data_IF_112243123060
#
_entry.id   IF_112243123060
#
_cell.length_a   1.000
_cell.length_b   1.000
_cell.length_c   1.000
_cell.angle_alpha   90.00
_cell.angle_beta   90.00
_cell.angle_gamma   90.00
#
_symmetry.space_group_name_H-M   'P 1'
#
loop_
_entity.id
_entity.type
_entity.pdbx_description
1 polymer ?
#
# COMPACT_ATOMS: atom_id res chain seq x y z
N UNK A 1 5.64 11.52 -8.15
CA UNK A 1 6.10 10.39 -7.21
C UNK A 1 5.16 9.21 -7.55
N UNK A 2 5.33 7.95 -8.34
CA UNK A 2 4.75 6.99 -8.19
C UNK A 2 4.48 5.66 -7.06
N UNK A 3 3.31 6.50 -6.34
CA UNK A 3 2.66 5.49 -5.34
C UNK A 3 1.73 4.30 -5.89
N UNK A 4 2.13 3.28 -5.44
CA UNK A 4 1.34 1.39 -5.29
C UNK A 4 0.95 1.64 -4.31
N UNK A 5 -0.71 1.31 -4.15
CA UNK A 5 -1.50 1.32 -2.73
C UNK A 5 -1.79 -0.58 -3.05
N UNK A 6 -1.60 -1.76 -1.48
CA UNK A 6 -1.92 -2.86 -2.29
C UNK A 6 -2.76 -3.07 -0.92
N UNK A 7 -3.87 -3.59 -1.35
CA UNK A 7 -4.96 -4.14 -0.10
C UNK A 7 -5.09 -5.26 -0.73
N UNK A 8 -6.15 -5.96 0.07
CA UNK A 8 -6.69 -7.03 -0.04
C UNK A 8 -8.26 -7.18 1.12
N UNK A 9 -8.88 -8.46 1.21
CA UNK A 9 -9.82 -8.24 2.02
C UNK A 9 -10.65 -6.93 2.98
N UNK A 10 -11.60 -6.75 1.30
CA UNK A 10 -12.40 -5.61 1.56
C UNK A 10 -11.88 -4.26 1.12
N UNK A 11 -11.11 -3.87 1.29
CA UNK A 11 -9.78 -2.52 0.32
C UNK A 11 -10.00 -1.62 1.30
N UNK A 12 -10.64 -1.95 2.65
CA UNK A 12 -11.00 -0.66 3.07
C UNK A 12 -10.07 0.33 3.59
N UNK A 13 -8.48 -0.22 3.53
CA UNK A 13 -7.38 0.62 4.30
C UNK A 13 -6.77 1.38 3.28
N UNK A 14 -6.94 0.48 2.09
CA UNK A 14 -6.33 0.98 1.05
C UNK A 14 -7.18 2.09 0.41
N UNK A 15 -8.05 1.98 0.72
CA UNK A 15 -9.45 2.68 0.25
C UNK A 15 -9.46 4.57 1.12
N UNK A 16 -8.93 4.51 2.24
CA UNK A 16 -8.68 5.39 3.10
C UNK A 16 -7.48 6.04 3.01
N UNK A 17 -6.13 5.00 2.30
CA UNK A 17 -5.21 5.71 2.04
C UNK A 17 -5.36 6.34 1.03
N UNK A 18 -6.06 5.86 -0.26
CA UNK A 18 -6.34 6.34 -1.11
C UNK A 18 -7.03 7.91 -1.56
N UNK A 19 -8.12 8.20 -0.20
CA UNK A 19 -8.26 8.98 -0.48
C UNK A 19 -7.50 10.14 0.37
N UNK A 20 -6.88 9.34 1.27
CA UNK A 20 -5.59 10.81 2.10
C UNK A 20 -4.30 11.04 1.32
N UNK A 21 -4.29 10.30 0.36
CA UNK A 21 -2.98 10.61 -0.32
C UNK A 21 -3.26 11.23 -1.55
N UNK A 22 -4.30 11.15 -1.99
CA UNK A 22 -5.07 12.35 -3.12
C UNK A 22 -4.98 13.47 -3.10
N UNK A 23 -5.48 13.58 -1.70
CA UNK A 23 -6.11 15.26 -1.10
C UNK A 23 -5.00 16.05 -0.40
N UNK A 24 -3.91 15.03 -0.27
CA UNK A 24 -2.60 15.72 0.69
C UNK A 24 -1.37 15.70 -0.39
N UNK A 25 -1.06 15.09 -1.26
CA UNK A 25 -0.09 15.37 -2.12
C UNK A 25 -0.54 15.50 -3.55
N UNK A 26 -0.94 16.59 -3.78
CA UNK A 26 -1.28 16.73 -5.53
C UNK A 26 -0.12 16.50 -6.07
N UNK A 27 0.12 16.01 -7.52
CA UNK A 27 0.86 15.61 -8.36
C UNK A 27 1.26 14.14 -8.40
N UNK A 28 1.10 13.26 -6.74
CA UNK A 28 1.73 12.01 -6.85
C UNK A 28 0.51 11.06 -8.03
N UNK A 29 0.69 10.46 -8.85
CA UNK A 29 0.36 9.02 -9.23
C UNK A 29 0.17 7.85 -8.73
N UNK A 30 -1.17 7.49 -8.12
CA UNK A 30 -1.44 6.52 -7.48
C UNK A 30 -2.23 5.57 -8.33
N UNK A 31 -1.46 4.28 -7.98
CA UNK A 31 -2.03 2.98 -8.62
C UNK A 31 -2.24 1.95 -7.25
N UNK A 32 -3.79 1.85 -7.70
CA UNK A 32 -4.13 0.87 -6.78
C UNK A 32 -4.25 -0.65 -7.10
N UNK A 33 -3.83 -1.74 -6.51
CA UNK A 33 -3.78 -3.02 -6.43
C UNK A 33 -4.21 -3.70 -5.58
N UNK A 34 -5.66 -4.50 -6.47
CA UNK A 34 -6.54 -5.17 -5.24
C UNK A 34 -6.00 -6.70 -5.49
N UNK A 35 -5.41 -7.32 -3.66
CA UNK A 35 -5.62 -8.65 -4.37
C UNK A 35 -6.68 -9.35 -4.86
N UNK A 36 -7.88 -8.83 -4.60
CA UNK A 36 -9.07 -9.43 -5.33
C UNK A 36 -10.00 -8.34 -5.70
N UNK A 37 -10.85 -7.76 -6.86
CA UNK A 37 -11.95 -7.16 -7.00
C UNK A 37 -12.73 -6.35 -6.23
N UNK A 38 -12.96 -6.94 -5.01
CA UNK A 38 -13.88 -5.62 -3.93
C UNK A 38 -12.77 -4.62 -3.73
N UNK A 39 -11.37 -5.20 -3.34
CA UNK A 39 -10.32 -4.15 -2.76
C UNK A 39 -10.09 -3.40 -3.59
N UNK A 40 -9.79 -3.66 -5.04
CA UNK A 40 -9.34 -2.63 -6.03
C UNK A 40 -10.43 -1.99 -6.33
N UNK A 41 -11.98 -2.12 -5.90
CA UNK A 41 -13.17 -1.28 -6.93
C UNK A 41 -13.10 -0.52 -4.97
N UNK A 42 -13.28 -0.67 -4.25
CA UNK A 42 -12.55 0.15 -2.72
C UNK A 42 -11.83 1.36 -3.29
N UNK A 43 -10.46 0.96 -3.60
CA UNK A 43 -9.56 1.86 -3.17
C UNK A 43 -9.99 2.50 -4.27
N UNK A 44 -10.42 2.29 -5.60
CA UNK A 44 -11.14 3.20 -6.62
C UNK A 44 -11.60 4.60 -6.56
N UNK A 45 -12.32 4.05 -5.50
CA UNK A 45 -13.06 4.95 -5.17
C UNK A 45 -12.89 6.03 -4.26
N UNK A 46 -11.40 5.43 -3.80
CA UNK A 46 -11.14 6.53 -2.98
C UNK A 46 -9.98 7.62 -4.05
N UNK A 47 -10.30 7.58 -5.15
CA UNK A 47 -9.48 8.35 -5.91
C UNK A 47 -8.10 7.83 -6.15
N UNK A 48 -7.81 6.65 -6.88
CA UNK A 48 -6.56 6.38 -7.04
C UNK A 48 -6.77 6.53 -9.07
N UNK A 49 -5.88 6.54 -9.34
CA UNK A 49 -5.62 7.01 -10.84
C UNK A 49 -5.73 5.99 -11.72
N UNK A 50 -5.24 4.84 -11.46
CA UNK A 50 -5.05 3.48 -11.83
C UNK A 50 -5.47 2.39 -10.98
N UNK A 51 -6.59 1.60 -11.61
CA UNK A 51 -6.47 0.25 -10.63
C UNK A 51 -6.72 -0.83 -11.43
N UNK A 52 -6.20 -1.90 -11.12
CA UNK A 52 -5.70 -3.69 -11.03
C UNK A 52 -5.63 -4.34 -10.56
N UNK A 53 -6.34 -5.46 -10.93
CA UNK A 53 -6.28 -6.93 -9.78
C UNK A 53 -5.73 -7.92 -10.05
N UNK A 54 -5.28 -8.69 -9.02
CA UNK A 54 -4.51 -10.02 -9.20
C UNK A 54 -3.42 -10.45 -9.14
N UNK A 55 -2.39 -10.96 -9.20
CA UNK A 55 -1.09 -11.56 -8.76
C UNK A 55 0.22 -10.97 -9.99
N UNK A 56 -0.56 -10.81 -11.43
CA UNK A 56 0.40 -9.84 -12.32
C UNK A 56 0.09 -8.68 -12.01
N UNK A 57 -0.82 -8.09 -12.08
CA UNK A 57 -1.04 -6.88 -11.71
C UNK A 57 0.18 -5.96 -10.62
N UNK A 58 -0.07 -6.76 -9.68
CA UNK A 58 0.94 -6.73 -8.30
C UNK A 58 2.38 -6.77 -8.68
N UNK A 59 2.61 -7.78 -9.16
CA UNK A 59 4.21 -8.04 -9.52
C UNK A 59 4.64 -6.40 -10.58
N UNK A 60 3.22 -6.83 -11.83
CA UNK A 60 4.06 -5.35 -13.00
C UNK A 60 3.72 -4.05 -12.03
N UNK A 61 3.26 -4.09 -11.18
CA UNK A 61 2.79 -2.16 -10.49
C UNK A 61 4.57 -1.87 -9.29
N UNK A 62 4.50 -3.06 -9.21
CA UNK A 62 6.15 -3.28 -8.13
C UNK A 62 7.52 -2.47 -8.89
N UNK A 63 7.58 -3.25 -10.10
CA UNK A 63 8.62 -2.57 -10.85
C UNK A 63 8.79 -1.03 -11.22
N UNK A 64 7.10 -0.30 -11.24
CA UNK A 64 7.31 0.98 -11.54
C UNK A 64 7.26 1.95 -10.36
N UNK A 65 6.99 1.52 -9.08
CA UNK A 65 6.57 1.49 -7.56
C UNK A 65 7.78 2.38 -7.34
N UNK A 66 7.82 3.73 -6.73
CA UNK A 66 8.64 4.99 -6.20
C UNK A 66 8.34 4.45 -4.75
N UNK A 67 7.16 4.19 -4.30
CA UNK A 67 6.64 3.78 -2.80
C UNK A 67 5.66 2.73 -3.22
N UNK A 68 5.74 1.59 -2.31
CA UNK A 68 4.38 1.01 -2.38
C UNK A 68 4.32 0.90 -0.52
N UNK A 69 2.88 1.03 -0.41
CA UNK A 69 1.76 1.48 0.87
C UNK A 69 0.56 0.45 0.53
N UNK A 70 0.67 0.03 2.30
CA UNK A 70 -0.62 -1.22 2.40
C UNK A 70 -0.35 -2.17 3.70
N UNK A 71 -1.44 -2.87 3.87
CA UNK A 71 -1.07 -3.95 5.33
C UNK A 71 -0.17 -4.72 5.22
N UNK A 72 0.86 -4.73 6.17
CA UNK A 72 1.63 -5.64 6.41
C UNK A 72 1.76 -7.17 5.56
N UNK A 73 0.20 -7.67 5.32
CA UNK A 73 0.49 -8.62 4.70
C UNK A 73 0.51 -8.97 3.52
N UNK A 74 0.65 -7.76 2.60
CA UNK A 74 0.76 -7.82 1.60
C UNK A 74 2.06 -8.40 1.07
N UNK A 75 3.28 -7.92 1.93
CA UNK A 75 4.91 -8.82 2.18
C UNK A 75 4.82 -10.43 3.01
N UNK A 76 3.78 -11.17 3.50
CA UNK A 76 3.80 -12.45 3.65
C UNK A 76 2.59 -13.42 2.70
N UNK A 77 3.58 -14.26 2.17
CA UNK A 77 3.02 -15.07 1.47
C UNK A 77 1.69 -16.27 2.24
N UNK A 78 0.39 -16.34 1.57
CA UNK A 78 -0.67 -16.62 1.65
C UNK A 78 -1.34 -15.88 3.30
N UNK A 79 -1.22 -15.01 3.41
CA UNK A 79 -1.80 -13.69 4.60
C UNK A 79 -3.12 -13.73 3.61
N UNK A 80 -4.45 -12.87 4.05
CA UNK A 80 -5.17 -12.35 3.75
C UNK A 80 -5.78 -13.32 3.68
N UNK A 81 -5.97 -14.89 3.74
CA UNK A 81 -6.80 -15.53 3.59
C UNK A 81 -6.53 -16.36 2.29
N UNK A 82 -4.88 -16.32 1.99
CA UNK A 82 -4.11 -16.59 0.58
C UNK A 82 -4.66 -15.77 -0.54
N UNK A 83 -5.22 -14.79 -0.45
CA UNK A 83 -5.37 -13.65 -1.20
C UNK A 83 -3.88 -13.01 -1.77
N UNK A 84 -2.83 -13.22 -1.21
CA UNK A 84 -1.00 -12.75 -1.33
C UNK A 84 -0.54 -14.52 -1.72
N UNK A 85 -0.15 -14.30 -2.46
CA UNK A 85 0.22 -14.88 -2.79
C UNK A 85 2.24 -15.06 -2.83
N UNK A 86 2.77 -15.95 -3.01
CA UNK A 86 4.15 -16.27 -3.08
C UNK A 86 4.74 -14.95 -3.81
N UNK A 87 4.27 -14.79 -4.88
CA UNK A 87 5.11 -14.16 -6.03
C UNK A 87 4.75 -12.61 -5.82
N UNK A 88 3.33 -12.33 -5.16
CA UNK A 88 2.72 -10.84 -4.88
C UNK A 88 3.79 -10.89 -3.99
N UNK A 89 4.12 -11.45 -2.73
CA UNK A 89 4.78 -10.90 -1.36
C UNK A 89 6.66 -10.80 -1.34
N UNK A 90 7.30 -11.77 -2.81
CA UNK A 90 8.02 -11.71 -3.13
C UNK A 90 8.92 -10.39 -4.07
N UNK A 91 7.68 -9.93 -5.02
CA UNK A 91 7.60 -8.88 -5.51
C UNK A 91 7.55 -7.17 -5.00
N UNK A 92 7.08 -7.05 -4.23
CA UNK A 92 7.07 -6.28 -3.10
C UNK A 92 7.80 -6.28 -2.35
N UNK A 93 8.48 -7.62 -1.80
CA UNK A 93 9.61 -7.58 -0.98
C UNK A 93 10.98 -7.23 -1.61
N UNK A 94 10.86 -7.31 -3.02
CA UNK A 94 12.12 -7.02 -4.20
C UNK A 94 12.07 -6.00 -4.56
N UNK A 95 11.08 -5.26 -4.46
CA UNK A 95 10.75 -3.99 -5.28
C UNK A 95 12.08 -2.79 -5.42
N UNK A 96 12.18 -2.22 -6.35
CA UNK A 96 13.47 -1.10 -5.77
C UNK A 96 12.44 0.04 -5.27
N UNK A 97 11.71 0.29 -4.43
CA UNK A 97 11.06 1.46 -3.63
C UNK A 97 10.63 1.08 -2.49
N UNK A 98 10.30 2.32 -1.51
CA UNK A 98 10.41 2.36 -0.40
C UNK A 98 9.14 1.55 -0.23
N UNK A 99 8.68 1.24 1.45
CA UNK A 99 7.37 0.27 1.71
C UNK A 99 7.21 0.95 3.27
N UNK A 100 5.98 1.61 2.80
CA UNK A 100 5.30 1.87 4.29
C UNK A 100 4.09 1.04 4.34
N UNK A 101 4.36 -0.25 5.47
CA UNK A 101 3.61 -0.74 6.05
C UNK A 101 2.61 -0.77 7.24
N UNK A 102 1.89 -0.76 6.88
CA UNK A 102 0.56 -1.05 8.34
C UNK A 102 0.16 -1.92 8.76
N UNK A 103 0.67 -2.27 10.45
CA UNK A 103 0.99 -3.11 11.12
C UNK A 103 -0.79 -3.51 11.32
N UNK A 104 -1.25 -4.47 10.79
CA UNK A 104 -2.61 -4.67 11.13
C UNK A 104 -2.84 -5.89 11.64
N UNK A 105 -3.00 -6.10 12.64
CA UNK A 105 -3.45 -7.70 13.54
C UNK A 105 -4.20 -8.28 13.12
N UNK A 106 -3.81 -8.72 12.09
CA UNK A 106 -5.12 -9.54 11.46
C UNK A 106 -4.35 -11.04 10.75
N UNK A 107 -3.37 -11.30 10.76
CA UNK A 107 -2.63 -12.32 10.45
C UNK A 107 -1.61 -13.16 11.30
N UNK A 108 -2.16 -13.29 12.66
CA UNK A 108 -1.45 -13.86 13.40
C UNK A 108 0.25 -13.49 13.88
N UNK A 109 0.52 -12.05 12.79
CA UNK A 109 1.51 -11.32 13.71
C UNK A 109 1.66 -10.27 14.49
N UNK A 110 2.65 -10.23 15.01
CA UNK A 110 3.21 -9.25 16.21
C UNK A 110 3.97 -8.47 15.81
N UNK A 111 4.32 -7.48 15.75
CA UNK A 111 5.46 -6.83 14.98
C UNK A 111 6.18 -5.95 16.69
N UNK A 112 7.06 -6.41 17.25
CA UNK A 112 7.95 -5.42 18.13
C UNK A 112 8.23 -4.19 17.73
N UNK A 113 7.86 -3.10 19.28
CA UNK A 113 8.45 -2.07 18.87
C UNK A 113 7.06 -0.79 18.42
N UNK A 114 5.98 -1.86 17.83
CA UNK A 114 4.62 -0.90 17.82
C UNK A 114 4.12 -0.26 18.79
N UNK A 115 3.34 0.78 18.97
CA UNK A 115 2.87 0.86 19.79
C UNK A 115 1.23 0.79 19.43
N UNK A 116 0.24 0.48 20.51
CA UNK A 116 -1.55 -0.12 20.18
C UNK A 116 -1.77 1.39 19.82
N UNK A 117 -1.95 1.97 18.89
CA UNK A 117 -2.71 2.55 18.43
C UNK A 117 -3.86 2.83 17.40
N UNK A 118 -4.65 4.04 16.87
CA UNK A 118 -5.84 3.66 16.53
C UNK A 118 -5.34 3.38 15.13
N UNK A 119 -6.37 3.15 13.88
CA UNK A 119 -5.90 2.93 12.82
C UNK A 119 -5.74 4.21 12.06
N UNK A 120 -6.29 5.14 12.50
CA UNK A 120 -6.44 6.40 12.39
C UNK A 120 -4.79 7.15 12.50
N UNK A 121 -4.49 7.12 13.51
CA UNK A 121 -3.04 7.28 13.52
C UNK A 121 -1.96 6.54 13.38
N UNK A 122 -2.43 5.16 12.91
CA UNK A 122 -1.86 4.37 12.18
C UNK A 122 -1.39 5.17 10.22
N UNK A 123 -2.40 5.45 9.76
CA UNK A 123 -2.75 5.92 8.65
C UNK A 123 -1.64 7.76 8.64
N UNK A 124 -2.04 8.11 9.49
CA UNK A 124 -1.75 9.39 9.53
C UNK A 124 -0.03 9.76 9.60
N UNK A 125 0.39 8.75 10.31
CA UNK A 125 1.40 8.39 10.19
C UNK A 125 2.19 7.68 9.14
N UNK A 126 1.48 7.17 8.59
CA UNK A 126 2.25 6.61 6.84
C UNK A 126 2.06 7.76 6.05
N UNK A 127 1.49 8.80 6.01
CA UNK A 127 1.04 9.61 5.44
C UNK A 127 1.80 10.88 5.63
N UNK A 128 2.04 10.96 7.04
CA UNK A 128 3.73 11.62 7.36
C UNK A 128 4.94 11.28 6.76
N UNK A 129 5.07 10.00 6.86
CA UNK A 129 6.10 8.86 6.31
C UNK A 129 6.71 9.59 4.65
N UNK A 130 5.22 9.66 4.04
CA UNK A 130 5.21 9.58 2.74
C UNK A 130 5.47 11.17 1.81
N UNK A 131 5.07 11.81 2.77
CA UNK A 131 5.43 13.35 2.70
C UNK A 131 6.90 13.61 2.65
N UNK A 132 7.80 13.02 3.72
CA UNK A 132 9.34 12.78 4.14
C UNK A 132 9.38 12.77 2.83
N UNK A 133 9.35 11.56 2.44
CA UNK A 133 10.05 10.92 0.99
C UNK A 133 9.87 11.96 -0.25
N UNK A 134 8.63 12.24 -0.31
CA UNK A 134 8.64 13.45 -1.27
C UNK A 134 9.02 14.71 -1.50
N UNK A 135 9.68 15.00 -0.68
CA UNK A 135 10.52 16.16 0.05
C UNK A 135 11.95 15.92 -0.46
N UNK A 136 12.13 15.05 0.12
CA UNK A 136 13.84 14.67 0.12
C UNK A 136 14.16 14.22 -1.48
N UNK A 137 13.27 13.64 -2.05
CA UNK A 137 13.42 14.01 -3.71
C UNK A 137 13.35 15.03 -4.52
N UNK A 138 12.24 15.70 -3.94
CA UNK A 138 12.35 17.58 -4.37
C UNK A 138 13.46 18.08 -4.40
N UNK A 139 14.72 17.68 -3.53
CA UNK A 139 15.72 18.34 -2.54
C UNK A 139 16.98 17.47 -3.73
N UNK A 140 16.83 16.65 -4.40
CA UNK A 140 17.64 15.79 -4.93
C UNK A 140 17.69 16.27 -6.76
N UNK A 141 16.30 16.32 -6.67
CA UNK A 141 16.26 16.52 -8.23
C UNK A 141 16.29 18.14 -8.40
#
# INVERSE_FOLDING_TARGET
MKILIIDGQGGRLGRQLAEMITSELLGAEVTAVGTNSTATASMLKGGATHAATGENAVVVACRRADVIIGPIGIVMADSLLGEVTEKMAAAVARADATRILIPTNRCGTLVAGVSDVSTTELLNDAISKLKRLANDRNMMS
#
